data_IF_435307573310
#
_entry.id   IF_435307573310
#
_cell.length_a   1.000
_cell.length_b   1.000
_cell.length_c   1.000
_cell.angle_alpha   90.00
_cell.angle_beta   90.00
_cell.angle_gamma   90.00
#
_symmetry.space_group_name_H-M   'P 1'
#
loop_
_entity.id
_entity.type
_entity.pdbx_description
1 polymer ?
#
# COMPACT_ATOMS: atom_id res chain seq x y z
N UNK A 1 18.62 -0.96 2.05
CA UNK A 1 19.40 0.64 2.81
C UNK A 1 18.38 1.29 3.71
N UNK A 2 18.59 1.49 5.11
CA UNK A 2 17.65 2.57 6.40
C UNK A 2 18.01 4.08 5.71
N UNK A 3 17.03 4.74 5.61
CA UNK A 3 17.43 6.39 4.96
C UNK A 3 16.49 7.08 6.80
N UNK A 4 16.92 8.00 6.80
CA UNK A 4 16.59 8.94 8.48
C UNK A 4 16.50 10.19 7.43
N UNK A 5 15.12 10.92 7.68
CA UNK A 5 14.99 12.34 7.38
C UNK A 5 14.28 13.25 8.45
N UNK A 6 15.39 13.93 8.59
CA UNK A 6 15.51 14.90 9.76
C UNK A 6 13.50 15.48 9.43
N UNK A 7 12.63 16.05 10.61
CA UNK A 7 11.86 16.33 10.42
C UNK A 7 11.56 17.21 11.56
N UNK A 8 10.83 18.42 11.81
CA UNK A 8 10.27 19.03 12.83
C UNK A 8 9.78 18.51 14.06
N UNK A 9 9.29 18.51 15.41
CA UNK A 9 8.84 18.02 16.10
C UNK A 9 7.37 17.72 16.30
N UNK A 10 6.85 18.75 15.54
CA UNK A 10 5.62 18.86 15.64
C UNK A 10 4.62 18.12 14.63
N UNK A 11 5.78 17.96 13.62
CA UNK A 11 5.14 16.94 12.45
C UNK A 11 5.50 15.55 13.05
N UNK A 12 6.52 15.33 13.66
CA UNK A 12 7.14 14.18 14.07
C UNK A 12 5.47 13.21 14.85
N UNK A 13 4.91 14.29 16.16
CA UNK A 13 4.04 14.22 16.97
C UNK A 13 2.80 14.30 16.30
N UNK A 14 2.43 15.16 15.19
CA UNK A 14 1.21 14.71 14.56
C UNK A 14 1.38 13.38 13.26
N UNK A 15 2.11 12.65 13.23
CA UNK A 15 2.69 11.92 12.49
C UNK A 15 2.37 10.41 13.15
N UNK A 16 2.92 10.48 14.71
CA UNK A 16 2.29 9.88 15.58
C UNK A 16 0.96 9.51 15.81
N UNK A 17 -0.13 10.76 15.98
CA UNK A 17 -1.06 10.40 16.63
C UNK A 17 -2.20 9.96 15.07
N UNK A 18 -1.45 10.00 13.98
CA UNK A 18 -2.10 9.79 12.43
C UNK A 18 -1.75 8.14 12.73
N UNK A 19 -0.70 8.12 13.00
CA UNK A 19 -0.41 6.33 13.20
C UNK A 19 -1.34 5.63 14.11
N UNK A 20 -1.53 5.85 15.28
CA UNK A 20 -2.42 5.81 15.77
C UNK A 20 -4.08 5.34 15.54
N UNK A 21 -4.19 6.66 15.46
CA UNK A 21 -5.36 6.46 14.62
C UNK A 21 -5.91 5.77 13.06
N UNK A 22 -5.12 5.69 12.40
CA UNK A 22 -5.34 4.86 11.47
C UNK A 22 -4.06 3.10 11.58
N UNK A 23 -4.17 2.73 13.13
CA UNK A 23 -3.75 1.38 13.73
C UNK A 23 -2.38 1.03 12.78
N UNK A 24 -1.88 1.65 12.55
CA UNK A 24 -0.74 1.98 11.54
C UNK A 24 0.44 1.03 11.67
N UNK A 25 1.92 -0.09 11.48
CA UNK A 25 2.90 -0.04 12.26
C UNK A 25 3.93 0.58 12.29
N UNK A 26 3.83 1.38 11.12
CA UNK A 26 5.49 2.18 11.00
C UNK A 26 4.56 3.73 10.11
N UNK A 27 5.55 4.44 10.13
CA UNK A 27 5.67 5.96 9.78
C UNK A 27 5.31 5.77 8.19
N UNK A 28 6.34 4.59 7.82
CA UNK A 28 6.09 4.73 6.54
C UNK A 28 4.82 3.69 5.86
N UNK A 29 4.21 3.31 6.45
CA UNK A 29 2.75 2.74 6.84
C UNK A 29 1.96 4.14 6.13
N UNK A 30 2.03 5.15 6.99
CA UNK A 30 1.07 6.01 7.27
C UNK A 30 1.49 7.02 6.05
N UNK A 31 3.02 7.18 5.66
CA UNK A 31 2.66 8.31 4.57
C UNK A 31 2.20 7.38 3.26
N UNK A 32 2.51 6.12 3.16
CA UNK A 32 1.48 5.26 1.94
C UNK A 32 0.04 5.18 1.58
N UNK A 33 -0.84 5.34 3.38
CA UNK A 33 -2.42 5.10 3.16
C UNK A 33 -2.21 6.85 2.98
N UNK A 34 -1.67 7.71 3.29
CA UNK A 34 -2.34 9.22 2.78
C UNK A 34 -2.14 9.69 1.43
N UNK A 35 -1.10 9.23 1.31
CA UNK A 35 -0.98 9.41 -0.41
C UNK A 35 -1.68 8.63 -1.35
N UNK A 36 -1.92 7.51 -0.61
CA UNK A 36 -3.82 6.58 -1.12
C UNK A 36 -4.52 6.94 -1.24
N UNK A 37 -4.93 7.91 -0.24
CA UNK A 37 -6.24 8.49 0.44
C UNK A 37 -6.55 10.13 -0.85
N UNK A 38 -5.36 10.83 -0.91
CA UNK A 38 -4.74 12.08 -1.59
C UNK A 38 -5.33 11.59 -3.12
N UNK A 39 -4.76 11.05 -3.74
CA UNK A 39 -5.05 10.34 -4.92
C UNK A 39 -6.07 9.34 -5.33
N UNK A 40 -6.51 8.70 -4.31
CA UNK A 40 -7.72 7.89 -4.80
C UNK A 40 -7.28 6.46 -5.44
N UNK A 41 -6.05 6.21 -4.52
CA UNK A 41 -5.30 4.82 -5.44
C UNK A 41 -5.95 3.51 -4.36
N UNK A 42 -6.54 2.58 -5.21
CA UNK A 42 -6.88 1.55 -4.49
C UNK A 42 -6.46 0.88 -3.91
N UNK A 43 -6.38 -0.26 -2.88
CA UNK A 43 -5.43 -0.60 -1.81
C UNK A 43 -4.94 -1.29 -2.62
N UNK A 44 -5.56 -2.62 -3.41
CA UNK A 44 -5.15 -3.21 -4.60
C UNK A 44 -5.62 -2.95 -6.04
N UNK A 45 -4.56 -3.08 -6.81
CA UNK A 45 -5.14 -3.28 -8.23
C UNK A 45 -5.29 -4.54 -8.54
N UNK A 46 -5.83 -5.14 -7.55
CA UNK A 46 -6.71 -6.84 -8.24
C UNK A 46 -7.91 -6.63 -8.42
N UNK A 47 -8.71 -6.87 -9.60
CA UNK A 47 -9.57 -6.64 -9.94
C UNK A 47 -9.76 -5.25 -10.95
N UNK A 48 -8.83 -4.13 -10.87
CA UNK A 48 -8.85 -3.27 -11.52
C UNK A 48 -8.96 -3.24 -13.14
N UNK A 49 -9.05 -4.21 -13.80
CA UNK A 49 -9.08 -4.48 -14.99
C UNK A 49 -10.30 -5.81 -14.92
N UNK A 50 -11.92 -5.12 -14.95
CA UNK A 50 -12.91 -6.30 -15.10
C UNK A 50 -12.73 -6.42 -16.39
N UNK A 51 -12.58 -6.23 -17.41
CA UNK A 51 -12.04 -6.57 -18.69
C UNK A 51 -11.44 -8.32 -18.96
N UNK A 52 -10.05 -8.40 -17.47
CA UNK A 52 -9.27 -9.44 -17.75
C UNK A 52 -10.70 -10.78 -17.51
N UNK A 53 -10.44 -11.68 -18.05
CA UNK A 53 -11.18 -12.87 -17.25
C UNK A 53 -10.46 -13.18 -16.53
N UNK A 54 -10.84 -13.70 -15.37
CA UNK A 54 -10.14 -14.83 -14.12
C UNK A 54 -9.83 -15.83 -14.97
N UNK A 55 -8.43 -16.09 -14.24
CA UNK A 55 -7.45 -17.61 -14.94
C UNK A 55 -8.57 -18.68 -14.57
N UNK A 56 -9.13 -19.46 -15.43
CA UNK A 56 -9.33 -20.71 -15.47
C UNK A 56 -8.66 -21.71 -14.96
N UNK A 57 -9.24 -22.95 -14.05
CA UNK A 57 -8.46 -24.02 -13.68
C UNK A 57 -7.13 -24.75 -14.41
N UNK A 58 -7.92 -24.73 -15.79
CA UNK A 58 -6.79 -25.47 -16.89
C UNK A 58 -5.92 -24.28 -17.16
N UNK A 59 -5.99 -23.47 -16.76
CA UNK A 59 -4.98 -22.58 -17.57
C UNK A 59 -3.47 -21.90 -16.48
N UNK A 60 -3.66 -22.72 -15.03
CA UNK A 60 -2.87 -22.52 -14.33
C UNK A 60 -1.68 -23.59 -14.09
N UNK A 61 -2.20 -24.92 -14.86
CA UNK A 61 -1.30 -25.84 -15.27
C UNK A 61 -0.10 -25.78 -16.45
N UNK A 62 -0.25 -24.88 -17.29
CA UNK A 62 0.75 -24.27 -17.81
C UNK A 62 1.66 -23.21 -18.16
N UNK A 63 1.83 -23.09 -16.53
CA UNK A 63 2.70 -22.11 -16.24
C UNK A 63 4.08 -22.75 -15.04
N UNK A 64 3.51 -23.61 -14.98
CA UNK A 64 4.80 -24.72 -14.22
C UNK A 64 5.82 -25.75 -14.58
N UNK A 65 6.16 -25.68 -16.29
CA UNK A 65 7.12 -25.36 -17.05
C UNK A 65 7.89 -24.58 -17.77
N UNK A 66 8.04 -24.17 -16.89
CA UNK A 66 9.79 -23.38 -17.11
C UNK A 66 10.84 -23.67 -16.07
#
# INVERSE_FOLDING_TARGET
METTIAINQSTAQMLAYIKKKMNARSIDEVIVEIVRKVENLPKSKFGSRPDLKSFKREERAKFHEL
#
